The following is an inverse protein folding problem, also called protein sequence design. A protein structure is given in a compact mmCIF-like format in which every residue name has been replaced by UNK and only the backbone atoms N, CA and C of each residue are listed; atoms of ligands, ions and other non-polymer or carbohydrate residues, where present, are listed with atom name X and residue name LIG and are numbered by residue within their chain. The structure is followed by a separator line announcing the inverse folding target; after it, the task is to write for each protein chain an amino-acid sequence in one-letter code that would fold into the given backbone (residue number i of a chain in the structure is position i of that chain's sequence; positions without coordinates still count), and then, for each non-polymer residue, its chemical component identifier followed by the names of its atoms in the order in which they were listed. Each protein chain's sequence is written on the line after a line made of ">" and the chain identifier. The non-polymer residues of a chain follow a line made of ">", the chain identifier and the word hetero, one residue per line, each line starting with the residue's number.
data_IF_333836218128
#
_entry.id   IF_333836218128
#
_cell.length_a   1.000
_cell.length_b   1.000
_cell.length_c   1.000
_cell.angle_alpha   90.00
_cell.angle_beta   90.00
_cell.angle_gamma   90.00
#
_symmetry.space_group_name_H-M   'P 1'
#
loop_
_entity.id
_entity.type
_entity.pdbx_description
1 polymer ?
#
# COMPACT_ATOMS: atom_id res chain seq x y z
N UNK A 1 14.57 -17.26 23.35
CA UNK A 1 14.81 -15.56 22.09
C UNK A 1 13.50 -15.97 21.85
N UNK A 2 11.97 -15.38 22.32
CA UNK A 2 10.70 -15.40 21.37
C UNK A 2 10.81 -14.22 20.56
N UNK A 3 10.77 -14.91 19.74
CA UNK A 3 10.43 -13.24 18.39
C UNK A 3 8.25 -13.33 17.84
N UNK A 4 8.12 -12.17 18.10
CA UNK A 4 6.78 -12.32 17.88
C UNK A 4 6.80 -11.32 16.27
N UNK A 5 6.22 -12.24 15.34
CA UNK A 5 5.78 -10.70 14.16
C UNK A 5 4.58 -10.80 13.89
N UNK A 6 3.31 -9.58 13.73
CA UNK A 6 2.77 -8.63 13.46
C UNK A 6 2.82 -7.99 12.00
N UNK A 7 1.84 -8.28 11.34
CA UNK A 7 1.38 -8.57 9.70
C UNK A 7 0.33 -7.28 9.46
N UNK A 8 -0.02 -6.16 9.12
CA UNK A 8 -0.68 -5.64 8.77
C UNK A 8 -0.75 -5.69 7.11
N UNK A 9 -1.79 -4.83 6.68
CA UNK A 9 -1.80 -5.04 5.28
C UNK A 9 -3.04 -4.08 4.99
N UNK A 10 -2.88 -2.77 4.94
CA UNK A 10 -4.19 -2.08 4.39
C UNK A 10 -4.15 -2.02 2.79
N UNK A 11 -5.18 -1.30 2.12
CA UNK A 11 -5.47 -1.41 0.44
C UNK A 11 -6.08 -0.63 0.13
N UNK A 12 -5.90 0.61 -0.30
CA UNK A 12 -6.58 1.72 -0.51
C UNK A 12 -6.51 1.88 -2.27
N UNK A 13 -7.93 2.23 -3.06
CA UNK A 13 -7.96 2.46 -4.29
C UNK A 13 -8.42 3.67 -4.67
N UNK A 14 -7.98 4.23 -6.08
CA UNK A 14 -8.53 5.68 -6.05
C UNK A 14 -8.52 5.28 -8.13
N UNK A 15 -9.66 5.72 -8.13
CA UNK A 15 -10.14 5.98 -8.97
C UNK A 15 -10.22 7.53 -9.79
N UNK A 16 -9.46 8.36 -10.69
CA UNK A 16 -9.91 9.49 -11.62
C UNK A 16 -10.14 9.21 -13.54
N UNK A 17 -11.02 10.43 -13.24
CA UNK A 17 -12.20 10.43 -15.08
C UNK A 17 -11.85 11.48 -15.63
N UNK A 18 -11.00 11.47 -16.68
CA UNK A 18 -10.88 13.18 -17.07
C UNK A 18 -11.07 12.85 -18.56
N UNK A 19 -11.90 14.00 -18.75
CA UNK A 19 -12.72 14.47 -20.18
C UNK A 19 -12.45 15.45 -20.79
N UNK A 20 -11.43 15.44 -21.45
CA UNK A 20 -10.80 17.19 -21.79
C UNK A 20 -11.19 17.04 -24.11
N UNK A 21 -10.79 15.48 -24.21
CA UNK A 21 -10.87 15.49 -25.56
C UNK A 21 -11.07 14.05 -26.19
N UNK A 22 -10.06 13.15 -25.26
CA UNK A 22 -10.12 11.46 -25.11
C UNK A 22 -11.27 10.96 -23.63
N UNK A 23 -11.66 10.07 -23.49
CA UNK A 23 -11.94 9.61 -22.29
C UNK A 23 -10.50 8.43 -21.84
N UNK A 24 -10.37 9.29 -20.61
CA UNK A 24 -8.74 8.90 -19.92
C UNK A 24 -9.36 8.44 -18.81
N UNK A 25 -8.88 6.67 -18.47
CA UNK A 25 -9.50 6.30 -17.30
C UNK A 25 -8.22 6.14 -16.09
N UNK A 26 -7.91 6.58 -15.29
CA UNK A 26 -6.67 5.98 -14.73
C UNK A 26 -7.28 5.48 -13.00
N UNK A 27 -6.72 4.36 -12.79
CA UNK A 27 -6.98 3.28 -11.35
C UNK A 27 -6.16 3.15 -11.18
N UNK A 28 -5.37 3.95 -9.75
CA UNK A 28 -4.42 3.66 -8.51
C UNK A 28 -4.46 2.68 -7.88
N UNK A 29 -4.07 1.47 -7.30
CA UNK A 29 -4.29 0.92 -5.98
C UNK A 29 -2.71 0.85 -5.32
N UNK A 30 -2.75 0.95 -4.30
CA UNK A 30 -1.98 1.73 -2.97
C UNK A 30 -1.98 0.38 -2.37
N UNK A 31 -1.05 -0.64 -1.58
CA UNK A 31 -1.01 -1.59 -0.57
C UNK A 31 -0.08 -0.98 -0.01
N UNK A 32 -0.17 -0.24 1.36
CA UNK A 32 0.64 -0.87 2.33
C UNK A 32 0.46 -2.32 3.13
N UNK A 33 1.84 -2.52 3.86
CA UNK A 33 2.11 -3.16 4.39
C UNK A 33 2.82 -2.78 5.60
N UNK A 34 2.66 -3.14 7.25
CA UNK A 34 2.78 -2.43 8.01
C UNK A 34 3.77 -3.95 9.11
N UNK A 35 5.04 -4.19 9.37
CA UNK A 35 5.18 -5.56 9.59
C UNK A 35 6.10 -4.89 11.39
N UNK A 36 5.37 -5.24 12.33
CA UNK A 36 6.54 -5.08 13.65
C UNK A 36 6.95 -6.56 13.68
N UNK A 37 8.17 -6.27 14.54
CA UNK A 37 9.13 -7.66 15.33
C UNK A 37 9.13 -7.26 16.84
N UNK A 38 8.61 -7.52 17.71
CA UNK A 38 9.04 -7.54 19.06
C UNK A 38 10.21 -8.61 19.27
N UNK A 39 11.23 -8.37 20.10
CA UNK A 39 12.16 -9.06 20.73
C UNK A 39 12.11 -8.63 22.11
N UNK A 40 12.44 -10.09 23.23
CA UNK A 40 11.99 -10.13 24.11
C UNK A 40 13.32 -8.77 24.85
N UNK A 41 13.77 -8.18 24.78
CA UNK A 41 14.64 -7.24 24.95
C UNK A 41 14.19 -5.91 24.83
N UNK A 42 12.93 -5.53 25.01
CA UNK A 42 12.03 -4.45 25.06
C UNK A 42 11.93 -4.09 23.61
N UNK A 43 12.59 -4.16 22.68
CA UNK A 43 13.04 -3.19 21.14
C UNK A 43 11.77 -3.67 20.54
N UNK A 44 11.35 -2.62 19.85
CA UNK A 44 9.81 -3.01 18.64
C UNK A 44 10.46 -2.35 17.50
N UNK A 45 11.18 -2.82 16.66
CA UNK A 45 10.87 -2.31 15.24
C UNK A 45 9.86 -2.81 14.29
N UNK A 46 9.24 -1.33 13.91
CA UNK A 46 8.42 -1.41 12.78
C UNK A 46 8.84 -0.78 11.42
N UNK A 47 8.37 -1.37 10.49
CA UNK A 47 8.60 -1.20 8.93
C UNK A 47 7.51 -0.81 8.47
N UNK A 48 7.29 0.12 7.32
CA UNK A 48 6.19 0.37 6.83
C UNK A 48 6.65 0.44 5.33
N UNK A 49 5.75 -0.58 4.70
CA UNK A 49 6.26 -0.68 3.38
C UNK A 49 4.68 -0.04 2.54
N UNK A 50 5.30 0.63 1.77
CA UNK A 50 3.93 1.52 0.44
C UNK A 50 4.12 1.08 -0.72
N UNK A 51 3.58 -0.04 -1.62
CA UNK A 51 3.48 -0.16 -3.08
C UNK A 51 2.34 0.48 -3.93
N UNK A 52 2.26 1.47 -4.95
CA UNK A 52 1.40 1.96 -5.60
C UNK A 52 1.68 1.42 -6.93
N UNK A 53 0.46 0.93 -7.76
CA UNK A 53 0.48 0.74 -9.14
C UNK A 53 -0.72 1.47 -9.63
N UNK A 54 -0.65 1.98 -10.85
CA UNK A 54 -1.09 2.86 -11.61
C UNK A 54 -1.18 2.01 -13.01
N UNK A 55 -2.68 2.14 -13.12
CA UNK A 55 -3.04 1.72 -14.54
C UNK A 55 -3.72 2.79 -15.78
N UNK A 56 -3.16 3.32 -16.42
CA UNK A 56 -3.60 4.30 -17.28
C UNK A 56 -4.50 3.77 -18.95
N UNK A 57 -5.54 4.02 -18.83
CA UNK A 57 -6.23 3.69 -20.43
C UNK A 57 -7.21 5.07 -20.77
N UNK A 58 -6.70 5.06 -22.26
CA UNK A 58 -7.33 6.04 -22.99
C UNK A 58 -8.69 5.31 -24.44
N UNK A 59 -9.51 5.79 -23.70
CA UNK A 59 -10.59 5.57 -24.86
C UNK A 59 -10.83 6.54 -26.04
#
# INVERSE_FOLDING_TARGET
>A
MCVCVYVCVCVCVCVCVCVCISVCWCVCVCICVYLCVYLCDCECVCVYLCVTVSVCATA
#
